data_IF_683290744859
#
_entry.id   IF_683290744859
#
_cell.length_a   1.000
_cell.length_b   1.000
_cell.length_c   1.000
_cell.angle_alpha   90.00
_cell.angle_beta   90.00
_cell.angle_gamma   90.00
#
_symmetry.space_group_name_H-M   'P 1'
#
loop_
_entity.id
_entity.type
_entity.pdbx_description
1 polymer ?
#
# COMPACT_ATOMS: atom_id res chain seq x y z
N UNK A 1 12.77 -15.72 13.19
CA UNK A 1 12.88 -14.33 13.50
C UNK A 1 12.49 -13.17 12.60
N UNK A 2 11.67 -12.71 13.54
CA UNK A 2 10.48 -11.72 12.66
C UNK A 2 11.38 -10.52 11.95
N UNK A 3 11.42 -10.36 10.52
CA UNK A 3 11.77 -9.33 10.03
C UNK A 3 11.54 -7.68 10.38
N UNK A 4 12.32 -7.11 10.57
CA UNK A 4 11.99 -5.65 10.88
C UNK A 4 11.52 -4.56 9.96
N UNK A 5 10.10 -4.28 10.05
CA UNK A 5 9.13 -3.38 9.51
C UNK A 5 10.05 -2.51 8.63
N UNK A 6 9.99 -2.15 7.50
CA UNK A 6 10.35 -0.99 6.88
C UNK A 6 10.12 0.43 7.10
N UNK A 7 10.96 1.23 6.90
CA UNK A 7 10.53 2.44 7.26
C UNK A 7 9.53 3.02 6.04
N UNK A 8 8.55 3.79 6.62
CA UNK A 8 7.26 4.69 5.75
C UNK A 8 8.09 5.77 5.15
N UNK A 9 7.77 6.48 4.25
CA UNK A 9 7.98 7.59 3.42
C UNK A 9 6.76 8.37 3.91
N UNK A 10 5.72 7.71 4.08
CA UNK A 10 4.36 9.10 4.00
C UNK A 10 4.12 8.66 5.70
N UNK A 11 4.73 9.38 6.55
CA UNK A 11 4.60 9.95 7.94
C UNK A 11 3.69 10.62 8.34
N UNK A 12 3.61 11.60 7.32
CA UNK A 12 2.74 12.98 8.00
C UNK A 12 2.29 13.35 6.70
N UNK A 13 0.71 13.92 7.04
CA UNK A 13 0.23 14.62 6.12
C UNK A 13 0.80 15.17 5.03
N UNK A 14 1.56 15.87 5.60
CA UNK A 14 2.43 17.34 4.83
C UNK A 14 3.72 16.65 3.56
N UNK A 15 4.20 15.48 3.99
CA UNK A 15 4.70 14.40 3.29
C UNK A 15 4.45 13.61 2.03
N UNK A 16 2.58 13.64 2.56
CA UNK A 16 1.89 12.96 1.21
C UNK A 16 1.28 14.42 0.65
N UNK A 17 1.01 14.95 0.75
CA UNK A 17 0.80 16.80 -0.14
C UNK A 17 1.67 17.00 -0.88
N UNK A 18 3.43 17.20 -0.25
CA UNK A 18 4.27 17.63 -0.86
C UNK A 18 5.14 16.54 -1.85
N UNK A 19 5.21 14.86 -1.58
CA UNK A 19 4.75 14.20 -2.64
C UNK A 19 3.93 14.34 -3.72
N UNK A 20 2.96 14.15 -3.51
CA UNK A 20 1.57 14.14 -4.42
C UNK A 20 1.90 15.40 -5.94
N UNK A 21 2.27 17.04 -4.84
CA UNK A 21 2.95 18.20 -5.47
C UNK A 21 3.43 18.43 -6.38
N UNK A 22 4.71 17.41 -5.78
CA UNK A 22 6.05 17.34 -6.68
C UNK A 22 5.81 16.52 -7.99
N UNK A 23 4.47 15.59 -8.15
CA UNK A 23 4.67 14.87 -9.38
C UNK A 23 3.27 15.04 -10.15
N UNK A 24 2.73 16.74 -9.79
CA UNK A 24 2.31 17.57 -10.09
C UNK A 24 0.95 16.49 -10.43
N UNK A 25 0.15 15.77 -8.98
CA UNK A 25 -1.12 15.04 -9.46
C UNK A 25 -2.15 15.78 -8.74
N UNK A 26 -3.29 16.15 -8.62
CA UNK A 26 -4.13 16.37 -7.89
C UNK A 26 -4.75 15.18 -6.76
N UNK A 27 -5.82 15.97 -5.94
CA UNK A 27 -6.34 14.83 -5.04
C UNK A 27 -6.65 13.50 -5.65
N UNK A 28 -7.49 13.39 -6.71
CA UNK A 28 -8.17 12.53 -7.14
C UNK A 28 -7.38 11.41 -7.92
N UNK A 29 -6.40 11.93 -8.70
CA UNK A 29 -5.37 11.29 -9.73
C UNK A 29 -4.64 10.34 -8.59
N UNK A 30 -4.14 10.81 -7.15
CA UNK A 30 -2.80 10.51 -6.50
C UNK A 30 -3.98 9.46 -5.29
N UNK A 31 -4.95 9.72 -4.97
CA UNK A 31 -5.89 8.46 -4.17
C UNK A 31 -6.44 7.73 -4.94
N UNK A 32 -7.25 8.01 -6.08
CA UNK A 32 -7.77 6.86 -6.38
C UNK A 32 -7.06 5.38 -7.06
N UNK A 33 -5.34 5.59 -6.89
CA UNK A 33 -4.56 4.48 -7.49
C UNK A 33 -4.48 3.46 -6.39
N UNK A 34 -4.82 4.33 -5.24
CA UNK A 34 -4.79 3.57 -3.73
C UNK A 34 -6.28 3.21 -3.26
N UNK A 35 -7.49 2.84 -4.41
CA UNK A 35 -9.00 2.84 -4.21
C UNK A 35 -9.21 3.67 -3.13
N UNK A 36 -8.79 4.91 -2.93
CA UNK A 36 -9.29 5.80 -1.95
C UNK A 36 -10.21 7.14 -2.53
N UNK A 37 -11.62 7.41 -2.17
CA UNK A 37 -11.96 8.66 -3.05
C UNK A 37 -11.21 9.82 -2.66
N UNK A 38 -11.70 10.69 -3.76
CA UNK A 38 -11.42 12.45 -3.49
C UNK A 38 -11.47 12.56 -2.36
N UNK A 39 -12.60 12.61 -1.49
CA UNK A 39 -13.17 12.88 -0.19
C UNK A 39 -12.75 12.76 0.87
N UNK A 40 -12.02 11.01 0.97
CA UNK A 40 -11.28 10.11 1.66
C UNK A 40 -10.07 10.95 1.73
N UNK A 41 -9.28 11.22 0.77
CA UNK A 41 -8.00 11.61 0.31
C UNK A 41 -7.72 12.88 0.98
N UNK A 42 -8.77 13.82 0.67
CA UNK A 42 -8.43 15.36 1.22
C UNK A 42 -8.53 15.28 2.86
N UNK A 43 -9.16 14.23 3.59
CA UNK A 43 -9.30 14.13 5.09
C UNK A 43 -8.04 14.03 5.13
N UNK A 44 -7.33 12.48 4.89
CA UNK A 44 -6.25 11.71 5.14
C UNK A 44 -4.89 13.60 5.09
N UNK A 45 -4.97 14.54 3.97
CA UNK A 45 -3.96 15.41 3.27
C UNK A 45 -4.03 16.56 4.61
N UNK A 46 -5.17 16.30 5.67
CA UNK A 46 -5.53 17.72 6.47
C UNK A 46 -5.73 16.71 7.81
N UNK A 47 -4.70 15.95 8.08
CA UNK A 47 -4.25 15.46 8.92
C UNK A 47 -5.49 14.38 10.04
N UNK A 48 -6.42 13.87 8.94
CA UNK A 48 -6.99 12.53 9.92
C UNK A 48 -6.07 11.44 9.46
N UNK A 49 -6.46 10.52 10.58
CA UNK A 49 -5.47 9.53 10.94
C UNK A 49 -5.88 8.53 9.03
N UNK A 50 -4.49 7.92 8.96
CA UNK A 50 -4.91 7.44 7.92
C UNK A 50 -5.16 6.20 8.65
N UNK A 51 -5.88 4.72 8.13
CA UNK A 51 -5.88 3.68 7.79
C UNK A 51 -4.48 2.86 8.07
N UNK A 52 -3.86 2.24 8.75
CA UNK A 52 -2.41 1.33 8.53
C UNK A 52 -2.32 0.44 6.64
N UNK A 53 -3.64 -0.17 6.27
CA UNK A 53 -3.42 -0.65 5.16
C UNK A 53 -3.50 0.60 3.98
N UNK A 54 -3.75 1.28 4.37
CA UNK A 54 -3.53 2.80 3.11
C UNK A 54 -2.49 3.30 3.19
N UNK A 55 -1.88 3.34 4.72
CA UNK A 55 -0.03 4.00 4.85
C UNK A 55 0.83 2.79 4.03
N UNK A 56 0.38 1.40 4.01
CA UNK A 56 0.90 0.35 3.22
C UNK A 56 0.89 0.35 1.88
N UNK A 57 0.00 0.83 1.28
CA UNK A 57 -0.45 1.04 0.14
C UNK A 57 0.18 2.45 -0.57
N UNK A 58 0.40 3.14 0.24
CA UNK A 58 1.37 4.80 -0.42
C UNK A 58 2.70 4.22 -0.17
N UNK A 59 3.20 3.58 0.30
CA UNK A 59 4.35 2.81 0.35
C UNK A 59 5.00 1.71 -0.81
N UNK A 60 4.06 1.13 -0.83
CA UNK A 60 3.96 0.28 -2.19
C UNK A 60 3.80 0.94 -3.58
N UNK A 61 3.05 1.50 -3.59
CA UNK A 61 2.56 2.55 -5.07
C UNK A 61 3.58 3.72 -5.24
N UNK A 62 3.94 4.71 -4.09
CA UNK A 62 5.22 5.34 -4.34
C UNK A 62 6.11 5.33 -4.16
N UNK A 63 6.22 3.97 -3.77
CA UNK A 63 7.80 4.04 -2.74
C UNK A 63 8.65 3.70 -4.38
N UNK A 64 10.56 3.77 -3.82
CA UNK A 64 11.11 3.19 -5.07
C UNK A 64 10.74 1.54 -5.39
N UNK A 65 11.26 0.63 -6.18
CA UNK A 65 11.13 -0.59 -6.25
C UNK A 65 11.84 -1.54 -5.08
N UNK A 66 12.50 -0.88 -4.79
CA UNK A 66 13.26 -1.33 -3.52
C UNK A 66 12.60 -1.03 -2.15
N UNK A 67 11.99 -0.48 -2.15
CA UNK A 67 11.30 -0.08 -0.70
C UNK A 67 10.03 -0.92 -1.08
N UNK A 68 9.37 -0.86 -2.56
CA UNK A 68 8.47 -1.57 -2.35
C UNK A 68 8.72 -2.91 -2.27
N UNK A 69 9.34 -3.75 -2.94
CA UNK A 69 9.87 -5.13 -2.81
C UNK A 69 10.18 -5.43 -1.30
N UNK A 70 11.03 -4.47 -0.07
CA UNK A 70 11.14 -4.64 1.06
C UNK A 70 9.71 -4.53 2.06
N UNK A 71 8.68 -3.76 1.43
CA UNK A 71 7.41 -3.63 2.36
C UNK A 71 6.60 -5.05 2.01
N UNK A 72 6.60 -5.56 1.03
CA UNK A 72 5.71 -6.70 0.51
C UNK A 72 6.73 -8.20 1.49
N UNK A 73 7.70 -8.15 0.53
CA UNK A 73 8.70 -9.04 1.70
C UNK A 73 8.59 -9.19 3.46
N UNK A 74 8.67 -8.09 3.62
CA UNK A 74 8.08 -8.10 5.58
C UNK A 74 6.57 -8.67 6.01
N UNK A 75 5.94 -8.15 4.76
CA UNK A 75 4.11 -8.71 4.82
C UNK A 75 4.16 -9.88 4.68
N UNK A 76 4.66 -10.74 3.77
CA UNK A 76 4.87 -12.27 3.34
C UNK A 76 5.66 -12.77 4.37
N UNK A 77 6.56 -12.48 4.99
CA UNK A 77 7.26 -13.29 6.13
C UNK A 77 6.36 -13.03 7.23
N UNK A 78 4.93 -12.44 7.37
CA UNK A 78 4.56 -12.61 8.39
C UNK A 78 2.98 -13.04 8.42
N UNK A 79 2.97 -14.34 6.75
CA UNK A 79 2.10 -15.08 6.26
C UNK A 79 2.26 -15.87 7.28
N UNK A 80 1.00 -16.39 8.32
CA UNK A 80 1.18 -17.97 8.75
C UNK A 80 1.42 -19.31 8.10
N UNK A 81 2.24 -19.65 8.10
CA UNK A 81 2.35 -21.26 7.23
C UNK A 81 0.78 -21.56 7.10
N UNK A 82 0.70 -21.79 5.58
CA UNK A 82 -0.67 -22.17 5.28
C UNK A 82 -0.99 -21.41 4.05
N UNK A 83 -0.67 -20.41 3.82
CA UNK A 83 -0.61 -19.48 2.44
C UNK A 83 0.46 -19.66 1.15
N UNK A 84 1.03 -20.67 1.69
CA UNK A 84 2.28 -21.20 0.50
C UNK A 84 1.48 -22.54 -0.17
N UNK A 85 0.41 -22.97 0.55
CA UNK A 85 -0.07 -24.17 -0.43
C UNK A 85 -0.89 -24.37 -1.10
N UNK A 86 -1.64 -22.72 -1.15
CA UNK A 86 -2.13 -21.90 -2.04
C UNK A 86 -1.94 -21.25 -3.33
N UNK A 87 -0.56 -21.53 -3.51
CA UNK A 87 -0.11 -20.68 -4.50
C UNK A 87 -0.02 -21.55 -5.72
N UNK A 88 0.13 -22.68 -4.96
CA UNK A 88 0.30 -23.91 -6.31
C UNK A 88 -0.73 -24.69 -6.70
N UNK A 89 -1.74 -24.28 -6.36
CA UNK A 89 -3.07 -24.93 -6.27
C UNK A 89 -3.61 -24.88 -7.51
N UNK A 90 -3.95 -25.46 -8.46
CA UNK A 90 -4.18 -25.18 -9.88
C UNK A 90 -5.56 -24.52 -9.96
N UNK A 91 -5.60 -23.93 -10.79
CA UNK A 91 -6.91 -22.61 -11.19
C UNK A 91 -8.02 -23.04 -11.12
N UNK A 92 -9.28 -23.44 -9.83
CA UNK A 92 -9.95 -23.94 -9.51
C UNK A 92 -11.00 -23.16 -9.59
N UNK A 93 -11.15 -21.52 -10.42
CA UNK A 93 -11.94 -21.16 -10.77
C UNK A 93 -12.78 -21.18 -12.35
N UNK A 94 -12.39 -22.34 -13.18
CA UNK A 94 -13.04 -22.73 -14.07
C UNK A 94 -13.43 -23.80 -14.80
N UNK A 95 -14.39 -24.44 -13.50
CA UNK A 95 -15.01 -26.02 -13.24
C UNK A 95 -16.23 -25.66 -12.32
N UNK A 96 -16.86 -25.07 -13.62
CA UNK A 96 -18.40 -24.81 -13.38
C UNK A 96 -19.28 -24.09 -14.48
N UNK A 97 -19.37 -25.40 -15.79
CA UNK A 97 -20.26 -25.31 -16.80
C UNK A 97 -21.62 -26.25 -16.63
#
# INVERSE_FOLDING_TARGET
MSAKKPKLLFTTPDAIREHRRKHGLNQFEFWSRLGVTQSGGSRYENGRNIPTSVQLLLQIAYGTPKQAAAMVAWLQARRPDGYGELADAPNRINETA
#
